data_IF_857750725090
#
_entry.id   IF_857750725090
#
_cell.length_a   1.000
_cell.length_b   1.000
_cell.length_c   1.000
_cell.angle_alpha   90.00
_cell.angle_beta   90.00
_cell.angle_gamma   90.00
#
_symmetry.space_group_name_H-M   'P 1'
#
loop_
_entity.id
_entity.type
_entity.pdbx_description
1 polymer ?
#
# COMPACT_ATOMS: atom_id res chain seq x y z
N UNK A 1 38.29 35.10 26.78
CA UNK A 1 37.01 34.72 26.15
C UNK A 1 36.71 34.91 24.86
N UNK A 2 37.27 33.80 23.87
CA UNK A 2 37.13 33.81 22.88
C UNK A 2 36.13 33.31 22.27
N UNK A 3 35.14 33.37 21.12
CA UNK A 3 34.00 33.84 20.84
C UNK A 3 34.44 32.44 19.71
N UNK A 4 33.74 31.33 19.55
CA UNK A 4 34.00 30.52 18.44
C UNK A 4 32.98 31.03 17.62
N UNK A 5 32.98 31.16 16.40
CA UNK A 5 31.75 31.56 15.65
C UNK A 5 31.38 30.43 15.05
N UNK A 6 30.88 28.92 15.17
CA UNK A 6 30.33 27.97 14.27
C UNK A 6 29.75 28.95 13.07
N UNK A 7 30.60 28.89 12.13
CA UNK A 7 29.85 28.79 10.64
C UNK A 7 29.32 27.75 10.28
N UNK A 8 27.73 27.51 10.63
CA UNK A 8 27.44 26.59 9.88
C UNK A 8 27.01 27.21 8.15
N UNK A 9 27.95 26.80 7.47
CA UNK A 9 27.93 26.39 6.19
C UNK A 9 26.46 26.00 5.12
N UNK A 10 26.22 26.58 4.09
CA UNK A 10 25.23 25.58 3.81
C UNK A 10 25.05 24.58 3.44
N UNK A 11 24.61 23.70 4.31
CA UNK A 11 24.32 22.44 3.86
C UNK A 11 24.04 22.11 2.26
N UNK A 12 24.98 22.16 1.30
CA UNK A 12 24.10 21.95 -0.45
C UNK A 12 23.67 20.35 0.12
N UNK A 13 22.27 20.16 -0.09
CA UNK A 13 21.25 19.25 -0.20
C UNK A 13 21.62 17.77 -1.19
N UNK A 14 22.66 17.65 -0.84
CA UNK A 14 23.36 16.57 -1.71
C UNK A 14 22.13 15.61 -1.88
N UNK A 15 21.91 15.18 -3.81
CA UNK A 15 21.35 14.82 -4.26
C UNK A 15 21.60 13.20 -3.76
N UNK A 16 20.68 12.37 -3.32
CA UNK A 16 20.62 10.78 -2.72
C UNK A 16 20.14 10.11 -3.72
N UNK A 17 20.96 9.26 -4.68
CA UNK A 17 20.08 8.69 -5.82
C UNK A 17 19.93 7.92 -4.99
N UNK A 18 18.67 7.14 -5.49
CA UNK A 18 17.69 5.91 -4.96
C UNK A 18 17.64 4.88 -6.10
N UNK A 19 17.61 3.81 -5.22
CA UNK A 19 17.70 2.40 -6.34
C UNK A 19 16.43 1.96 -6.13
N UNK A 20 15.07 1.29 -6.71
CA UNK A 20 14.24 0.64 -6.55
C UNK A 20 14.65 -0.72 -5.17
N UNK A 21 15.29 -1.70 -5.33
CA UNK A 21 15.30 -2.32 -4.82
C UNK A 21 15.42 -2.13 -2.69
N UNK A 22 16.59 -0.84 -2.86
CA UNK A 22 16.93 -0.42 -1.64
C UNK A 22 15.70 0.99 -1.12
N UNK A 23 14.81 1.00 -1.75
CA UNK A 23 13.77 2.50 -1.72
C UNK A 23 12.98 0.96 -0.32
N UNK A 24 12.43 -0.09 -1.35
CA UNK A 24 11.53 -0.81 -1.01
C UNK A 24 12.33 -1.91 0.61
N UNK A 25 13.56 -1.67 0.28
CA UNK A 25 13.91 -2.66 1.78
C UNK A 25 13.82 -1.69 2.89
N UNK A 26 14.48 -0.14 2.58
CA UNK A 26 13.96 0.72 3.41
C UNK A 26 13.04 0.50 4.01
N UNK A 27 12.14 1.23 3.24
CA UNK A 27 10.55 1.29 3.58
C UNK A 27 9.80 -0.11 4.47
N UNK A 28 9.94 -1.41 4.11
CA UNK A 28 9.55 -2.52 4.76
C UNK A 28 9.97 -2.62 6.07
N UNK A 29 11.66 -1.94 6.47
CA UNK A 29 12.22 -1.90 7.67
C UNK A 29 12.05 -0.46 8.68
N UNK A 30 11.31 0.41 7.87
CA UNK A 30 11.15 1.76 8.93
C UNK A 30 9.54 2.11 8.66
N UNK A 31 8.64 1.82 7.57
CA UNK A 31 7.11 2.52 7.49
C UNK A 31 6.54 1.59 9.18
N UNK A 32 6.10 2.93 9.31
CA UNK A 32 4.94 2.63 10.63
C UNK A 32 4.01 2.11 10.54
N UNK A 33 3.25 1.92 9.98
CA UNK A 33 2.09 0.50 9.15
C UNK A 33 2.93 -0.84 9.85
N UNK A 34 4.35 -0.89 8.93
CA UNK A 34 4.64 -2.47 9.30
C UNK A 34 4.89 -2.24 11.26
N UNK A 35 5.43 -1.78 11.67
CA UNK A 35 5.91 -1.36 13.54
C UNK A 35 3.91 -1.61 13.80
N UNK A 36 3.03 -0.92 13.25
CA UNK A 36 1.91 -1.20 14.33
C UNK A 36 1.54 -2.94 13.89
N UNK A 37 1.63 -3.49 12.49
CA UNK A 37 0.77 -4.72 12.80
C UNK A 37 1.90 -5.96 13.31
N UNK A 38 3.53 -5.65 13.65
CA UNK A 38 4.41 -6.35 14.58
C UNK A 38 3.89 -6.18 15.71
N UNK A 39 3.04 -4.84 16.85
CA UNK A 39 2.58 -4.43 17.79
C UNK A 39 1.39 -5.32 18.01
N UNK A 40 0.60 -5.35 16.86
CA UNK A 40 -0.66 -6.43 16.87
C UNK A 40 -0.83 -7.51 16.87
N UNK A 41 0.65 -8.67 16.26
CA UNK A 41 0.97 -9.87 16.63
C UNK A 41 1.16 -10.13 18.24
N UNK A 42 2.49 -9.19 18.87
CA UNK A 42 2.54 -8.81 20.18
C UNK A 42 1.54 -9.01 20.71
N UNK A 43 0.27 -8.24 20.55
CA UNK A 43 -1.04 -8.09 22.08
C UNK A 43 -1.17 -9.43 21.04
N UNK A 44 -1.82 -10.09 19.82
CA UNK A 44 -2.20 -11.64 20.46
C UNK A 44 -2.06 -12.46 20.52
N UNK A 45 -0.38 -12.63 20.58
CA UNK A 45 0.72 -13.42 21.78
C UNK A 45 0.51 -13.21 23.07
N UNK A 46 0.79 -11.43 23.20
CA UNK A 46 0.39 -11.85 24.81
C UNK A 46 -1.35 -12.22 25.21
N UNK A 47 -2.35 -12.28 24.62
CA UNK A 47 -3.71 -12.87 24.86
C UNK A 47 -3.11 -13.91 24.88
N UNK A 48 -3.05 -15.01 23.82
CA UNK A 48 -2.58 -16.37 24.00
C UNK A 48 -2.09 -17.05 24.98
N UNK A 49 -0.94 -15.85 25.75
CA UNK A 49 -0.16 -16.42 26.91
C UNK A 49 -1.38 -16.45 28.04
N UNK A 50 -2.57 -15.58 27.72
CA UNK A 50 -3.52 -15.71 29.32
C UNK A 50 -4.57 -16.55 29.08
N UNK A 51 -4.73 -17.36 28.10
CA UNK A 51 -5.59 -18.17 27.52
C UNK A 51 -6.33 -19.54 28.02
N UNK A 52 -5.09 -19.71 28.87
CA UNK A 52 -5.26 -20.87 30.45
C UNK A 52 -5.28 -20.27 31.47
N UNK A 53 -5.29 -19.58 31.45
CA UNK A 53 -5.80 -18.72 33.16
C UNK A 53 -7.45 -18.90 33.72
N UNK A 54 -7.46 -19.56 34.85
CA UNK A 54 -8.61 -19.86 35.12
C UNK A 54 -9.25 -17.91 35.48
N UNK A 55 -10.64 -18.27 35.97
CA UNK A 55 -10.80 -16.86 36.12
C UNK A 55 -10.28 -16.24 37.91
N UNK A 56 -10.30 -15.30 37.79
CA UNK A 56 -9.68 -14.75 39.47
C UNK A 56 -10.49 -15.54 40.11
N UNK A 57 -9.76 -15.62 40.93
CA UNK A 57 -10.78 -16.16 42.40
C UNK A 57 -11.22 -15.01 43.25
N UNK A 58 -12.57 -15.37 43.81
CA UNK A 58 -13.74 -14.62 44.55
C UNK A 58 -13.32 -14.69 45.78
N UNK A 59 -13.28 -13.56 46.78
CA UNK A 59 -12.97 -13.05 47.72
C UNK A 59 -14.39 -13.38 48.59
N UNK A 60 -14.72 -14.37 49.38
CA UNK A 60 -16.01 -14.43 49.97
C UNK A 60 -16.01 -13.69 51.37
N UNK A 61 -17.08 -12.88 51.95
CA UNK A 61 -17.37 -12.77 53.18
C UNK A 61 -18.49 -13.30 53.51
N UNK A 62 -18.72 -13.97 54.39
CA UNK A 62 -20.24 -14.96 54.46
C UNK A 62 -20.59 -15.07 55.92
N UNK A 63 -21.63 -15.23 56.46
CA UNK A 63 -22.05 -15.74 57.54
C UNK A 63 -23.11 -16.57 57.49
N UNK A 64 -22.47 -18.08 57.30
CA UNK A 64 -23.19 -19.20 56.86
C UNK A 64 -24.39 -19.66 58.36
N UNK A 65 -23.95 -18.97 59.52
CA UNK A 65 -25.00 -19.40 60.63
C UNK A 65 -25.77 -18.19 60.91
N UNK A 66 -25.66 -16.98 60.19
CA UNK A 66 -26.28 -15.70 60.27
C UNK A 66 -25.62 -14.75 61.59
N UNK A 67 -24.59 -15.18 62.82
CA UNK A 67 -23.95 -14.88 63.21
C UNK A 67 -22.72 -13.89 63.66
N UNK A 68 -21.93 -15.11 62.64
CA UNK A 68 -20.61 -14.67 62.89
C UNK A 68 -19.98 -14.63 60.91
N UNK A 69 -19.06 -13.18 60.74
CA UNK A 69 -18.54 -13.04 59.32
C UNK A 69 -17.39 -14.01 59.72
N UNK A 70 -17.38 -15.41 58.00
CA UNK A 70 -16.00 -15.86 57.75
C UNK A 70 -15.76 -15.88 56.37
N UNK A 71 -14.32 -14.94 56.39
CA UNK A 71 -13.43 -15.17 55.21
C UNK A 71 -13.41 -16.31 54.40
N UNK A 72 -13.52 -16.51 53.05
CA UNK A 72 -13.53 -17.34 52.56
C UNK A 72 -13.37 -17.43 50.80
N UNK A 73 -12.73 -18.21 49.94
CA UNK A 73 -12.27 -18.06 48.79
C UNK A 73 -12.64 -19.03 47.91
N UNK A 74 -13.10 -18.79 46.61
CA UNK A 74 -13.75 -19.72 45.94
C UNK A 74 -13.06 -19.46 44.45
N UNK A 75 -12.92 -20.62 44.00
CA UNK A 75 -12.16 -20.53 42.52
C UNK A 75 -13.09 -21.38 41.44
N UNK A 76 -13.41 -20.48 40.53
CA UNK A 76 -14.27 -21.37 39.45
C UNK A 76 -13.31 -21.66 38.45
N UNK A 77 -13.28 -23.30 37.39
CA UNK A 77 -12.40 -23.93 36.76
C UNK A 77 -13.63 -24.62 36.01
N UNK A 78 -13.07 -24.16 34.77
CA UNK A 78 -13.31 -24.30 33.53
C UNK A 78 -13.07 -25.38 32.87
N UNK A 79 -13.69 -26.58 32.14
CA UNK A 79 -13.34 -28.09 31.84
C UNK A 79 -12.49 -27.64 31.15
N UNK A 80 -11.01 -28.18 30.57
CA UNK A 80 -9.92 -28.29 29.83
C UNK A 80 -10.00 -27.80 28.49
N UNK A 81 -11.36 -28.38 28.28
CA UNK A 81 -12.36 -28.17 27.35
C UNK A 81 -11.94 -26.82 26.40
N UNK A 82 -12.75 -25.93 27.36
CA UNK A 82 -12.71 -24.76 27.40
C UNK A 82 -11.46 -23.84 27.32
N UNK A 83 -10.48 -24.09 28.02
CA UNK A 83 -9.65 -23.69 27.90
C UNK A 83 -8.58 -24.12 26.45
N UNK A 84 -8.48 -25.18 26.39
CA UNK A 84 -8.20 -25.89 24.71
C UNK A 84 -8.43 -24.92 23.38
N UNK A 85 -9.93 -24.78 23.42
CA UNK A 85 -10.48 -24.24 22.10
C UNK A 85 -10.33 -22.59 22.35
N UNK A 86 -10.07 -21.50 23.78
CA UNK A 86 -9.85 -20.76 23.64
C UNK A 86 -8.23 -20.20 23.50
N UNK A 87 -7.82 -21.78 23.54
CA UNK A 87 -6.17 -21.53 22.96
C UNK A 87 -6.10 -21.89 21.49
N UNK A 88 -7.11 -22.41 20.63
CA UNK A 88 -7.08 -22.41 19.82
C UNK A 88 -7.68 -21.27 18.79
N UNK A 89 -8.43 -20.38 19.32
CA UNK A 89 -9.07 -19.48 18.75
C UNK A 89 -8.38 -18.26 19.07
N UNK A 90 -7.14 -18.02 20.53
CA UNK A 90 -6.32 -17.16 20.59
C UNK A 90 -5.17 -17.09 19.45
N UNK A 91 -4.79 -18.70 19.03
CA UNK A 91 -3.62 -19.00 17.79
C UNK A 91 -4.35 -18.68 16.88
N UNK A 92 -5.40 -18.82 16.67
CA UNK A 92 -6.16 -18.34 15.04
C UNK A 92 -5.91 -16.69 14.76
N UNK A 93 -6.60 -16.27 16.19
CA UNK A 93 -6.32 -14.57 16.10
C UNK A 93 -4.66 -14.23 15.60
N UNK A 94 -3.74 -15.04 16.28
CA UNK A 94 -2.13 -14.57 16.19
C UNK A 94 -2.03 -14.92 14.33
N UNK A 95 -2.39 -15.86 13.85
CA UNK A 95 -1.95 -15.77 12.61
C UNK A 95 -3.19 -15.04 11.46
N UNK A 96 -4.23 -14.95 11.87
CA UNK A 96 -4.67 -13.72 11.24
C UNK A 96 -3.83 -12.30 11.59
N UNK A 97 -3.65 -11.85 12.57
CA UNK A 97 -2.60 -10.61 12.64
C UNK A 97 -1.25 -10.70 11.96
N UNK A 98 -0.33 -12.09 11.40
CA UNK A 98 0.33 -12.03 10.66
C UNK A 98 0.19 -12.50 9.59
N UNK A 99 -1.04 -12.93 8.88
CA UNK A 99 -1.93 -12.49 7.70
C UNK A 99 -2.02 -11.16 7.39
N UNK A 100 -2.55 -10.48 8.24
CA UNK A 100 -2.23 -9.11 8.31
C UNK A 100 -0.99 -8.03 7.98
N UNK A 101 0.31 -8.73 8.90
CA UNK A 101 0.78 -7.78 8.14
C UNK A 101 1.89 -8.22 6.89
N UNK A 102 1.59 -9.43 6.27
CA UNK A 102 1.83 -10.01 5.12
C UNK A 102 0.89 -8.73 3.97
N UNK A 103 -0.22 -8.56 4.14
CA UNK A 103 -0.86 -7.55 3.43
C UNK A 103 -0.40 -6.16 3.28
N UNK A 104 -0.13 -5.71 4.59
CA UNK A 104 0.65 -4.68 5.06
C UNK A 104 2.25 -4.35 4.39
N UNK A 105 3.02 -5.25 3.90
CA UNK A 105 4.03 -5.48 3.59
C UNK A 105 3.70 -5.41 2.55
N UNK A 106 3.05 -6.04 1.65
CA UNK A 106 2.65 -6.02 -0.41
C UNK A 106 2.33 -4.49 -0.27
N UNK A 107 1.11 -4.28 0.40
CA UNK A 107 0.62 -2.31 0.15
C UNK A 107 2.00 -1.50 0.30
N UNK A 108 2.68 -1.99 1.04
CA UNK A 108 3.77 -1.24 1.51
C UNK A 108 4.67 -0.59 0.01
N UNK A 109 4.96 -2.71 -0.06
CA UNK A 109 5.98 -2.64 -1.30
C UNK A 109 5.32 -1.73 -2.42
N UNK A 110 4.02 -1.91 -2.86
CA UNK A 110 3.38 -1.30 -3.95
C UNK A 110 3.42 0.12 -4.03
N UNK A 111 3.11 1.05 -2.78
CA UNK A 111 3.29 2.19 -2.25
C UNK A 111 4.15 3.34 -3.17
N UNK A 112 5.96 2.36 -2.37
CA UNK A 112 7.04 2.30 -2.71
C UNK A 112 7.08 2.72 -4.37
N UNK A 113 6.86 1.73 -4.89
CA UNK A 113 7.14 1.03 -6.48
C UNK A 113 6.05 2.17 -7.08
N UNK A 114 4.79 2.94 -6.66
CA UNK A 114 4.31 3.51 -7.17
C UNK A 114 4.75 5.03 -7.03
N UNK A 115 5.42 5.22 -6.10
CA UNK A 115 5.70 6.69 -5.67
C UNK A 115 7.46 6.48 -6.44
N UNK A 116 7.81 5.54 -6.42
CA UNK A 116 9.29 5.74 -7.51
C UNK A 116 9.03 5.79 -9.07
N UNK A 117 8.13 5.38 -9.37
CA UNK A 117 7.57 5.48 -10.85
C UNK A 117 7.37 6.99 -11.02
N UNK A 118 6.06 7.26 -10.14
CA UNK A 118 6.01 8.62 -9.83
C UNK A 118 7.07 9.84 -9.97
N UNK A 119 8.40 9.72 -9.49
CA UNK A 119 9.24 10.51 -9.14
C UNK A 119 10.26 10.39 -10.66
N UNK A 120 10.36 8.92 -11.10
CA UNK A 120 10.62 8.81 -12.25
C UNK A 120 10.40 9.42 -13.51
N UNK A 121 9.02 9.51 -13.51
CA UNK A 121 8.48 10.03 -14.50
C UNK A 121 8.21 11.81 -14.72
N UNK A 122 8.27 12.13 -13.41
CA UNK A 122 8.11 13.79 -13.13
C UNK A 122 9.68 14.19 -13.44
N UNK A 123 11.24 13.58 -13.31
CA UNK A 123 12.26 14.05 -13.48
C UNK A 123 12.38 13.61 -15.21
N UNK A 124 11.51 12.96 -15.83
CA UNK A 124 11.73 12.67 -17.35
C UNK A 124 11.18 14.02 -18.00
N UNK A 125 9.71 13.79 -17.11
CA UNK A 125 9.17 15.50 -17.47
C UNK A 125 9.65 16.67 -18.05
N UNK A 126 10.42 16.73 -16.84
CA UNK A 126 11.12 17.82 -16.42
C UNK A 126 12.03 18.34 -17.15
N UNK A 127 12.91 17.11 -17.50
CA UNK A 127 13.59 16.95 -18.22
C UNK A 127 13.40 17.33 -19.79
N UNK A 128 12.33 16.58 -20.40
CA UNK A 128 11.30 16.92 -21.70
C UNK A 128 11.19 18.61 -21.60
N UNK A 129 10.34 19.27 -20.88
CA UNK A 129 10.14 20.40 -20.61
C UNK A 129 10.82 21.37 -20.67
N UNK A 130 12.10 21.16 -20.29
CA UNK A 130 13.21 22.01 -20.57
C UNK A 130 13.90 22.34 -21.60
N UNK A 131 14.05 21.08 -22.64
CA UNK A 131 14.99 21.01 -24.01
C UNK A 131 13.45 21.89 -24.61
N UNK A 132 12.09 21.08 -24.47
CA UNK A 132 11.31 22.23 -25.23
C UNK A 132 11.23 23.69 -24.76
N UNK A 133 11.49 24.33 -23.37
CA UNK A 133 11.25 25.44 -23.17
C UNK A 133 12.41 26.51 -24.19
N UNK A 134 14.06 25.40 -23.36
CA UNK A 134 14.95 26.08 -24.28
C UNK A 134 14.97 26.23 -25.94
N UNK A 135 14.19 25.57 -26.64
CA UNK A 135 13.98 25.57 -28.04
C UNK A 135 12.71 26.60 -28.74
N UNK A 136 12.12 27.03 -27.48
CA UNK A 136 11.24 27.69 -27.69
C UNK A 136 11.42 29.43 -27.81
N UNK A 137 12.13 29.54 -26.58
CA UNK A 137 12.88 30.66 -26.39
C UNK A 137 13.94 30.96 -27.36
N UNK A 138 14.92 29.81 -27.69
CA UNK A 138 15.65 31.02 -29.21
C UNK A 138 14.95 30.76 -30.32
N UNK A 139 13.24 29.91 -30.32
CA UNK A 139 12.63 30.66 -31.60
C UNK A 139 11.80 32.17 -31.53
N UNK A 140 11.76 32.30 -30.52
CA UNK A 140 11.03 33.73 -29.32
C UNK A 140 12.26 34.77 -30.24
N UNK A 141 13.24 34.71 -29.48
CA UNK A 141 14.25 35.61 -29.77
C UNK A 141 14.91 35.55 -31.58
N UNK A 142 14.45 34.61 -32.48
CA UNK A 142 14.82 34.41 -33.70
C UNK A 142 13.69 34.98 -33.98
N UNK A 143 12.53 35.29 -34.02
CA UNK A 143 11.48 35.98 -34.39
C UNK A 143 11.56 37.09 -34.03
N UNK A 144 11.71 37.60 -32.88
CA UNK A 144 11.87 39.14 -32.52
C UNK A 144 12.45 39.88 -33.27
N UNK A 145 13.51 39.64 -33.64
CA UNK A 145 14.84 40.02 -34.78
C UNK A 145 14.19 40.24 -36.16
N UNK A 146 13.33 38.87 -36.29
CA UNK A 146 12.92 38.97 -37.80
C UNK A 146 11.60 40.09 -38.00
N UNK A 147 10.91 40.32 -36.71
CA UNK A 147 10.06 41.18 -36.77
C UNK A 147 10.64 42.85 -36.83
N UNK A 148 11.46 42.90 -35.83
CA UNK A 148 12.31 44.12 -35.83
C UNK A 148 13.24 44.80 -37.45
N UNK A 149 13.28 43.33 -38.28
CA UNK A 149 13.54 43.34 -39.49
C UNK A 149 12.40 43.72 -40.66
N UNK A 150 11.19 43.61 -40.23
CA UNK A 150 10.38 43.51 -41.11
C UNK A 150 9.68 42.30 -41.68
N UNK A 151 10.29 41.05 -41.80
CA UNK A 151 10.34 39.82 -42.12
C UNK A 151 9.27 39.39 -41.76
N UNK A 152 8.36 39.29 -40.51
CA UNK A 152 7.66 38.28 -40.17
C UNK A 152 6.16 39.39 -39.87
N UNK A 153 5.35 38.81 -39.98
CA UNK A 153 4.55 39.31 -38.76
C UNK A 153 4.14 40.03 -37.47
N UNK A 154 3.54 40.70 -37.24
CA UNK A 154 2.95 40.58 -35.59
C UNK A 154 2.40 39.48 -35.44
N UNK A 155 1.24 38.77 -35.63
CA UNK A 155 0.51 37.81 -35.46
C UNK A 155 2.04 36.77 -35.52
N UNK A 156 2.72 36.24 -35.89
CA UNK A 156 3.57 35.48 -36.01
C UNK A 156 4.26 35.49 -34.75
N UNK A 157 4.85 36.68 -34.23
CA UNK A 157 5.66 37.35 -33.38
C UNK A 157 5.08 36.72 -31.90
N UNK A 158 3.69 37.56 -31.97
CA UNK A 158 2.50 37.14 -30.82
C UNK A 158 2.46 35.64 -30.75
N UNK A 159 1.94 34.57 -31.38
CA UNK A 159 1.94 33.34 -31.44
C UNK A 159 3.37 32.73 -30.87
N UNK A 160 4.25 33.35 -31.68
CA UNK A 160 5.57 32.34 -30.61
C UNK A 160 5.69 32.52 -29.22
N UNK A 161 5.54 33.92 -29.02
CA UNK A 161 5.24 34.65 -27.46
C UNK A 161 4.79 33.66 -26.75
N UNK A 162 3.44 33.14 -27.00
CA UNK A 162 1.98 32.65 -26.44
C UNK A 162 3.08 31.29 -25.61
N UNK A 163 3.45 30.74 -27.70
CA UNK A 163 4.21 29.09 -26.59
C UNK A 163 5.17 28.90 -26.29
N UNK A 164 5.99 29.92 -26.10
CA UNK A 164 7.55 30.12 -25.24
C UNK A 164 6.67 29.97 -23.68
N UNK A 165 5.78 31.32 -23.54
CA UNK A 165 5.23 31.25 -22.30
C UNK A 165 4.41 30.26 -21.43
N UNK A 166 3.65 29.56 -22.77
CA UNK A 166 2.79 28.28 -22.73
C UNK A 166 3.79 27.08 -22.15
N UNK A 167 5.17 26.58 -22.45
CA UNK A 167 6.07 25.75 -22.52
C UNK A 167 6.86 26.03 -21.27
N UNK A 168 6.70 27.17 -21.20
CA UNK A 168 7.60 27.91 -19.41
C UNK A 168 6.81 27.59 -18.20
N UNK A 169 5.30 27.86 -18.86
CA UNK A 169 4.06 27.68 -17.55
C UNK A 169 4.48 26.15 -17.20
N UNK A 170 4.12 25.03 -18.00
CA UNK A 170 4.29 23.47 -18.12
C UNK A 170 5.62 23.06 -17.51
N UNK A 171 6.94 23.98 -17.53
CA UNK A 171 7.67 23.26 -17.03
C UNK A 171 7.74 23.62 -15.40
N UNK A 172 7.79 25.27 -15.32
CA UNK A 172 6.92 25.47 -13.82
C UNK A 172 6.33 24.61 -12.87
N UNK A 173 5.17 24.11 -13.52
CA UNK A 173 4.34 22.96 -13.02
C UNK A 173 4.94 21.85 -12.57
N UNK A 174 5.48 21.50 -14.00
CA UNK A 174 6.40 19.78 -13.75
C UNK A 174 7.73 19.95 -12.60
N UNK A 175 7.58 20.85 -12.67
CA UNK A 175 8.92 21.11 -11.24
C UNK A 175 8.33 21.17 -10.04
N UNK A 176 7.06 21.61 -9.68
CA UNK A 176 6.40 21.32 -8.41
C UNK A 176 5.90 20.18 -8.23
N UNK A 177 5.78 19.33 -9.33
CA UNK A 177 5.14 18.17 -9.34
C UNK A 177 6.11 16.82 -9.12
N UNK A 178 7.38 17.34 -9.75
CA UNK A 178 8.87 16.51 -9.37
C UNK A 178 9.35 16.62 -7.75
N UNK A 179 9.14 18.27 -7.08
CA UNK A 179 8.99 18.63 -5.57
C UNK A 179 8.21 17.34 -4.95
N UNK A 180 7.11 17.53 -5.50
CA UNK A 180 5.97 16.69 -4.69
C UNK A 180 6.25 15.59 -4.53
N UNK A 181 6.40 14.46 -5.77
CA UNK A 181 6.73 13.27 -5.84
C UNK A 181 8.35 12.91 -5.42
N UNK A 182 9.32 13.62 -4.89
CA UNK A 182 10.22 13.62 -4.17
C UNK A 182 9.33 13.58 -2.72
N UNK A 183 9.09 14.38 -2.72
CA UNK A 183 8.01 14.51 -1.09
C UNK A 183 7.75 13.23 -0.36
N UNK A 184 6.74 12.54 -1.24
CA UNK A 184 5.74 11.45 -1.15
C UNK A 184 6.97 10.31 -1.21
N UNK A 185 7.87 10.19 -1.92
CA UNK A 185 8.62 8.90 -1.62
C UNK A 185 9.49 9.28 -0.32
N UNK A 186 10.32 10.16 0.01
CA UNK A 186 10.65 10.31 1.10
C UNK A 186 9.93 10.36 2.41
N UNK A 187 9.02 10.77 2.09
CA UNK A 187 7.58 10.16 3.29
C UNK A 187 7.70 8.79 3.66
N UNK A 188 7.61 8.07 2.55
CA UNK A 188 7.65 6.38 2.77
C UNK A 188 8.60 5.91 3.05
N UNK A 189 10.09 6.89 2.88
CA UNK A 189 11.40 5.82 2.52
C UNK A 189 11.56 6.49 4.63
N UNK A 190 11.00 7.53 5.25
CA UNK A 190 11.47 7.99 6.60
C UNK A 190 12.23 9.48 6.38
N UNK A 191 12.26 9.64 5.21
CA UNK A 191 13.48 10.73 5.23
C UNK A 191 12.41 12.06 4.12
N UNK A 192 11.67 12.83 4.83
CA UNK A 192 10.10 13.88 4.26
C UNK A 192 11.28 14.77 3.63
N UNK A 193 12.38 15.05 3.78
CA UNK A 193 13.32 16.46 3.78
C UNK A 193 14.56 16.32 2.47
N UNK A 194 14.59 14.87 2.48
CA UNK A 194 15.48 14.54 1.53
C UNK A 194 15.03 14.57 -0.37
N UNK A 195 16.61 15.67 -0.71
CA UNK A 195 16.48 15.87 -1.92
C UNK A 195 16.72 14.62 -3.32
N UNK A 196 15.47 13.65 -3.30
CA UNK A 196 16.01 12.33 -3.78
C UNK A 196 15.69 12.50 -5.10
N UNK A 197 16.09 11.66 -5.96
CA UNK A 197 16.51 11.42 -6.98
C UNK A 197 16.18 9.89 -7.63
N UNK A 198 16.19 9.27 -8.92
CA UNK A 198 15.95 8.79 -9.28
C UNK A 198 17.45 7.65 -10.03
N UNK A 199 18.03 6.77 -10.00
CA UNK A 199 18.92 6.15 -10.65
C UNK A 199 19.08 6.13 -12.12
N UNK A 200 18.02 5.74 -12.67
CA UNK A 200 17.29 5.55 -14.42
C UNK A 200 16.17 5.92 -14.61
N UNK A 201 16.44 7.05 -15.90
CA UNK A 201 15.45 7.62 -16.66
C UNK A 201 14.68 6.43 -16.56
N UNK A 202 13.50 6.99 -17.18
CA UNK A 202 12.17 6.57 -17.44
C UNK A 202 12.39 6.00 -18.87
N UNK A 203 12.51 7.07 -19.90
CA UNK A 203 12.99 6.48 -21.26
C UNK A 203 13.61 5.80 -21.65
N UNK A 204 14.81 5.29 -20.73
CA UNK A 204 16.23 4.24 -21.34
C UNK A 204 15.09 2.75 -20.91
N UNK A 205 13.98 2.29 -20.23
CA UNK A 205 13.42 1.37 -19.90
C UNK A 205 12.28 0.71 -20.98
N UNK A 206 12.50 1.99 -21.58
CA UNK A 206 11.04 1.68 -22.62
C UNK A 206 11.38 0.73 -23.72
N UNK A 207 12.37 0.64 -24.32
CA UNK A 207 12.99 -0.44 -25.64
C UNK A 207 12.93 -1.74 -24.74
N UNK A 208 13.02 -1.87 -23.73
CA UNK A 208 13.47 -3.18 -22.92
C UNK A 208 11.55 -3.69 -22.76
N UNK A 209 11.08 -2.74 -22.25
CA UNK A 209 9.74 -2.94 -22.18
C UNK A 209 8.74 -3.58 -22.78
N UNK A 210 8.74 -2.78 -23.93
CA UNK A 210 8.14 -2.88 -25.57
C UNK A 210 8.52 -4.80 -25.51
N UNK A 211 9.78 -4.74 -25.58
CA UNK A 211 10.36 -6.40 -26.12
C UNK A 211 9.41 -7.65 -25.16
N UNK A 212 9.70 -7.38 -23.61
CA UNK A 212 9.44 -8.23 -22.90
C UNK A 212 7.83 -8.39 -22.28
N UNK A 213 7.09 -7.18 -23.12
CA UNK A 213 5.90 -7.08 -22.76
C UNK A 213 5.12 -8.03 -23.24
N UNK A 214 5.42 -8.30 -24.81
CA UNK A 214 4.47 -9.41 -25.41
C UNK A 214 4.74 -11.03 -24.47
N UNK A 215 6.12 -11.00 -24.36
CA UNK A 215 6.48 -12.49 -23.56
C UNK A 215 5.74 -12.71 -22.25
N UNK A 216 5.85 -11.86 -21.79
CA UNK A 216 5.11 -11.58 -20.34
C UNK A 216 3.19 -11.78 -20.63
N UNK A 217 2.99 -11.22 -21.38
CA UNK A 217 1.32 -11.47 -21.64
C UNK A 217 0.95 -12.75 -21.89
N UNK A 218 1.93 -13.66 -22.64
CA UNK A 218 1.74 -14.90 -23.37
C UNK A 218 2.11 -15.90 -21.99
N UNK A 219 2.42 -15.39 -20.85
CA UNK A 219 2.82 -16.09 -19.68
C UNK A 219 1.86 -16.12 -18.61
N UNK A 220 1.37 -15.12 -18.80
CA UNK A 220 0.28 -14.56 -18.22
C UNK A 220 -1.30 -14.76 -18.01
N UNK A 221 -1.35 -15.42 -19.80
CA UNK A 221 -3.03 -15.61 -20.05
C UNK A 221 -3.72 -16.92 -19.62
N UNK A 222 -2.68 -17.88 -19.02
CA UNK A 222 -2.03 -19.31 -18.84
C UNK A 222 -2.55 -19.45 -17.36
N UNK A 223 -2.47 -18.31 -16.56
CA UNK A 223 -2.29 -18.73 -14.75
C UNK A 223 -3.89 -18.26 -13.82
N UNK A 224 -5.05 -17.12 -14.61
CA UNK A 224 -5.35 -16.24 -14.22
C UNK A 224 -5.98 -16.48 -12.40
N UNK A 225 -6.74 -18.28 -12.72
CA UNK A 225 -7.35 -18.48 -11.50
C UNK A 225 -6.03 -18.50 -10.39
N UNK A 226 -4.95 -19.39 -10.50
CA UNK A 226 -4.18 -19.53 -9.69
C UNK A 226 -3.47 -18.33 -9.03
N UNK A 227 -3.07 -17.10 -9.87
CA UNK A 227 -2.59 -15.96 -9.79
C UNK A 227 -3.26 -15.44 -8.64
N UNK A 228 -4.71 -15.00 -8.57
CA UNK A 228 -5.35 -14.61 -7.53
C UNK A 228 -5.41 -15.67 -5.95
N UNK A 229 -5.43 -16.45 -6.01
CA UNK A 229 -5.26 -17.97 -5.36
C UNK A 229 -4.16 -17.25 -3.97
N UNK A 230 -2.57 -17.03 -4.55
CA UNK A 230 -1.95 -16.60 -3.75
C UNK A 230 -1.79 -15.32 -3.35
N UNK A 231 -2.63 -14.55 -3.31
CA UNK A 231 -2.96 -13.20 -2.70
C UNK A 231 -2.64 -13.37 -1.42
N UNK A 232 -1.78 -12.28 -1.06
CA UNK A 232 -1.94 -12.54 0.37
C UNK A 232 -3.41 -11.83 1.13
N UNK A 233 -3.96 -10.94 0.63
CA UNK A 233 -5.35 -10.72 1.19
C UNK A 233 -6.50 -11.81 0.65
N UNK A 234 -6.28 -12.46 0.20
CA UNK A 234 -7.21 -14.14 0.49
C UNK A 234 -6.65 -14.88 1.63
N UNK A 235 -5.19 -15.04 1.54
CA UNK A 235 -4.77 -15.61 3.04
C UNK A 235 -5.38 -14.58 4.07
N UNK A 236 -5.27 -13.59 4.31
CA UNK A 236 -6.20 -13.22 5.25
C UNK A 236 -7.52 -13.05 5.66
N UNK A 237 -8.34 -13.05 4.67
CA UNK A 237 -9.73 -13.38 4.93
C UNK A 237 -9.94 -14.61 4.76
N UNK A 238 -9.44 -15.81 4.42
CA UNK A 238 -9.65 -17.17 4.54
C UNK A 238 -8.96 -17.52 5.72
N UNK A 239 -8.11 -17.01 6.69
CA UNK A 239 -7.58 -17.04 8.26
C UNK A 239 -8.61 -16.49 9.11
N UNK A 240 -9.32 -15.05 8.38
CA UNK A 240 -10.95 -14.31 9.37
C UNK A 240 -11.80 -15.93 9.33
N UNK A 241 -12.29 -16.45 8.59
CA UNK A 241 -13.01 -17.59 8.15
C UNK A 241 -12.65 -18.70 8.91
N UNK A 242 -11.34 -18.93 9.59
CA UNK A 242 -10.39 -19.76 10.40
C UNK A 242 -10.83 -19.59 11.44
N UNK A 243 -10.72 -18.20 11.93
CA UNK A 243 -10.69 -17.61 13.40
C UNK A 243 -12.20 -17.75 13.97
N UNK A 244 -13.28 -17.37 12.80
CA UNK A 244 -14.69 -17.32 13.29
C UNK A 244 -15.47 -18.82 13.45
N UNK A 245 -14.29 -19.76 13.07
CA UNK A 245 -15.21 -21.19 12.90
C UNK A 245 -14.39 -21.46 14.42
N UNK A 246 -13.36 -21.03 14.92
CA UNK A 246 -12.56 -21.22 15.68
C UNK A 246 -13.36 -20.88 17.49
N UNK A 247 -13.96 -19.50 17.19
CA UNK A 247 -14.90 -18.78 17.88
C UNK A 247 -16.61 -19.62 18.25
N UNK A 248 -17.09 -20.42 16.96
CA UNK A 248 -17.67 -20.94 17.17
C UNK A 248 -17.81 -22.60 18.14
N UNK A 249 -16.64 -23.07 17.83
CA UNK A 249 -15.86 -24.12 19.05
C UNK A 249 -15.95 -23.49 20.06
N UNK A 250 -15.62 -22.53 20.35
CA UNK A 250 -14.82 -21.85 21.89
C UNK A 250 -16.66 -21.38 22.56
N UNK A 251 -17.33 -20.96 21.60
CA UNK A 251 -18.82 -20.87 22.09
C UNK A 251 -19.53 -22.15 22.90
N UNK A 252 -19.12 -23.30 21.75
CA UNK A 252 -19.91 -24.35 22.52
C UNK A 252 -19.50 -24.93 23.51
N UNK A 253 -17.85 -24.84 23.33
CA UNK A 253 -17.32 -25.64 24.93
C UNK A 253 -17.83 -24.78 26.47
N UNK A 254 -18.17 -23.42 25.94
CA UNK A 254 -18.18 -22.82 27.56
C UNK A 254 -20.02 -23.66 27.64
N UNK A 255 -20.52 -23.76 27.17
CA UNK A 255 -21.81 -24.54 27.53
C UNK A 255 -21.32 -26.04 28.56
N UNK A 256 -20.49 -26.56 28.61
CA UNK A 256 -20.13 -27.52 29.36
C UNK A 256 -20.15 -26.49 30.60
N UNK A 257 -20.43 -27.55 32.12
CA UNK A 257 -20.59 -27.15 33.37
C UNK A 257 -19.09 -26.51 34.17
N UNK A 258 -19.25 -25.87 34.58
CA UNK A 258 -17.78 -25.41 35.54
C UNK A 258 -17.91 -25.93 36.99
N UNK A 259 -16.30 -26.50 37.11
CA UNK A 259 -16.46 -26.77 38.43
C UNK A 259 -16.05 -25.65 39.70
N UNK A 260 -16.46 -25.68 40.59
CA UNK A 260 -16.17 -24.39 41.54
C UNK A 260 -15.49 -25.30 43.07
N UNK A 261 -14.41 -24.53 43.12
CA UNK A 261 -14.00 -25.40 44.83
C UNK A 261 -13.54 -24.18 45.38
N UNK A 262 -14.27 -24.18 47.01
CA UNK A 262 -13.81 -22.84 47.98
C UNK A 262 -13.48 -23.63 49.03
N UNK A 263 -13.31 -22.61 50.02
CA UNK A 263 -12.35 -22.80 50.77
C UNK A 263 -13.09 -21.61 51.74
N UNK A 264 -14.06 -21.57 53.30
CA UNK A 264 -13.80 -20.99 53.97
C UNK A 264 -13.71 -21.28 55.64
N UNK A 265 -12.76 -20.24 55.80
CA UNK A 265 -12.41 -20.14 57.13
C UNK A 265 -13.57 -19.92 58.79
N UNK A 266 -13.97 -20.83 59.31
CA UNK A 266 -15.01 -21.05 60.54
C UNK A 266 -14.52 -20.96 61.72
N UNK A 267 -12.84 -20.56 61.78
CA UNK A 267 -12.38 -20.51 63.13
C UNK A 267 -12.80 -19.89 64.11
N UNK A 268 -13.40 -18.95 63.97
CA UNK A 268 -14.21 -17.84 64.49
C UNK A 268 -15.46 -18.61 65.16
N UNK A 269 -15.97 -19.90 64.63
CA UNK A 269 -17.87 -20.45 65.55
C UNK A 269 -17.00 -21.60 66.43
N UNK A 270 -18.10 -21.43 66.71
CA UNK A 270 -17.99 -23.05 68.10
C UNK A 270 -18.17 -24.23 67.32
N UNK A 271 -17.90 -24.41 66.23
CA UNK A 271 -18.41 -25.38 65.25
C UNK A 271 -16.89 -26.49 65.45
N UNK A 272 -17.63 -27.91 65.49
CA UNK A 272 -16.46 -28.83 65.54
C UNK A 272 -15.63 -29.48 63.92
N UNK A 273 -15.84 -28.10 63.16
CA UNK A 273 -14.98 -28.08 61.99
C UNK A 273 -14.76 -26.74 61.57
N UNK A 274 -13.50 -26.53 61.82
CA UNK A 274 -12.39 -25.19 61.97
C UNK A 274 -12.19 -24.52 60.51
N UNK A 275 -12.34 -25.44 59.71
CA UNK A 275 -12.06 -25.57 58.12
C UNK A 275 -13.42 -26.17 57.12
N UNK A 276 -13.79 -25.06 56.49
CA UNK A 276 -14.82 -26.06 55.30
C UNK A 276 -14.24 -25.91 54.07
N UNK A 277 -14.16 -27.10 53.43
CA UNK A 277 -14.03 -27.43 51.32
C UNK A 277 -15.37 -27.02 50.58
N UNK A 278 -15.67 -26.24 49.98
CA UNK A 278 -16.80 -26.45 49.30
C UNK A 278 -16.17 -27.19 48.08
N UNK A 279 -17.21 -27.59 47.63
CA UNK A 279 -17.23 -28.16 46.01
C UNK A 279 -18.87 -27.94 45.59
N UNK A 280 -18.30 -27.47 44.15
CA UNK A 280 -19.49 -26.97 43.54
C UNK A 280 -19.78 -27.48 41.82
N UNK A 281 -20.41 -26.98 41.23
CA UNK A 281 -20.73 -27.68 39.74
C UNK A 281 -21.87 -26.45 39.31
N UNK A 282 -21.45 -25.48 38.48
CA UNK A 282 -21.97 -24.57 37.84
C UNK A 282 -22.12 -25.00 36.74
N UNK A 283 -23.69 -24.86 36.61
CA UNK A 283 -24.70 -25.58 35.84
C UNK A 283 -25.29 -24.65 34.60
N UNK A 284 -25.12 -24.71 33.45
CA UNK A 284 -25.39 -23.43 32.24
C UNK A 284 -26.78 -23.86 32.54
N UNK A 285 -27.78 -23.19 33.18
CA UNK A 285 -29.21 -24.01 32.91
C UNK A 285 -29.87 -22.65 32.41
N UNK A 286 -29.21 -21.60 31.80
CA UNK A 286 -29.98 -20.32 31.02
C UNK A 286 -29.62 -20.61 29.59
N UNK A 287 -30.14 -21.76 29.16
CA UNK A 287 -30.00 -22.75 27.97
C UNK A 287 -30.67 -21.73 26.57
N UNK A 288 -31.38 -21.14 26.69
CA UNK A 288 -31.66 -19.70 25.62
C UNK A 288 -30.49 -18.73 25.20
N UNK A 289 -29.45 -18.24 26.04
CA UNK A 289 -28.51 -17.50 26.03
C UNK A 289 -27.36 -17.89 25.30
N UNK A 290 -27.14 -19.76 25.57
CA UNK A 290 -26.14 -20.14 25.20
C UNK A 290 -26.58 -20.47 23.53
N UNK A 291 -27.97 -20.47 23.15
CA UNK A 291 -28.28 -20.88 22.16
C UNK A 291 -28.47 -19.73 20.87
N UNK A 292 -28.46 -18.51 21.66
CA UNK A 292 -28.35 -16.51 21.28
C UNK A 292 -27.13 -16.73 20.75
N UNK A 293 -26.26 -17.36 21.73
CA UNK A 293 -24.18 -17.07 21.70
C UNK A 293 -24.13 -17.60 20.43
N UNK A 294 -24.66 -19.17 20.04
CA UNK A 294 -24.31 -20.35 19.21
C UNK A 294 -24.95 -19.15 18.18
N UNK A 295 -25.67 -19.00 17.86
CA UNK A 295 -26.64 -18.40 16.49
C UNK A 295 -25.60 -17.21 16.29
N UNK A 296 -25.45 -16.11 17.27
CA UNK A 296 -24.19 -14.79 16.85
C UNK A 296 -22.93 -14.97 16.39
N UNK A 297 -22.14 -16.64 16.67
CA UNK A 297 -21.25 -16.90 16.45
C UNK A 297 -21.11 -17.74 15.19
N UNK A 298 -22.14 -18.67 14.98
CA UNK A 298 -22.64 -18.97 13.41
C UNK A 298 -22.89 -17.71 12.35
N UNK A 299 -23.82 -16.73 12.41
CA UNK A 299 -24.02 -15.67 11.87
C UNK A 299 -22.83 -14.89 11.55
N UNK A 300 -22.06 -15.10 12.58
CA UNK A 300 -20.54 -14.42 12.29
C UNK A 300 -19.40 -15.18 11.44
N UNK A 301 -20.04 -16.07 11.64
CA UNK A 301 -18.59 -17.01 10.62
C UNK A 301 -19.42 -16.73 9.10
N UNK A 302 -20.81 -17.10 9.16
CA UNK A 302 -21.39 -16.98 7.58
C UNK A 302 -21.15 -15.61 6.94
N UNK A 303 -20.93 -14.48 7.73
CA UNK A 303 -20.29 -13.19 7.27
C UNK A 303 -19.07 -13.31 6.98
N UNK A 304 -18.07 -14.02 8.10
CA UNK A 304 -16.80 -13.80 7.44
C UNK A 304 -16.78 -14.73 5.88
N UNK A 305 -17.40 -16.00 5.69
CA UNK A 305 -17.49 -16.44 4.34
C UNK A 305 -18.02 -15.49 3.58
N UNK A 306 -18.63 -14.77 3.38
CA UNK A 306 -19.49 -14.55 2.56
C UNK A 306 -18.53 -13.07 2.29
N UNK A 307 -17.94 -12.60 3.04
CA UNK A 307 -16.65 -11.56 2.77
C UNK A 307 -15.91 -11.87 1.83
N UNK A 308 -15.07 -13.02 2.75
CA UNK A 308 -14.35 -13.67 1.35
C UNK A 308 -14.29 -14.04 0.23
N UNK A 309 -15.77 -14.53 -0.17
CA UNK A 309 -16.41 -14.76 -1.26
C UNK A 309 -16.39 -13.33 -2.03
N UNK A 310 -16.87 -12.42 -1.84
CA UNK A 310 -16.79 -10.87 -1.88
C UNK A 310 -15.20 -10.24 -2.23
N UNK A 311 -14.71 -10.94 -1.49
CA UNK A 311 -13.12 -10.42 -1.53
C UNK A 311 -12.45 -11.44 -3.24
N UNK A 312 -12.64 -12.67 -3.13
CA UNK A 312 -12.23 -12.97 -4.30
C UNK A 312 -12.60 -13.01 -5.81
N UNK A 313 -14.03 -12.40 -5.80
CA UNK A 313 -14.45 -11.52 -6.99
C UNK A 313 -14.02 -10.48 -7.30
N UNK A 314 -13.70 -9.73 -6.04
CA UNK A 314 -13.26 -8.26 -6.13
C UNK A 314 -12.14 -8.53 -7.03
N UNK A 315 -11.26 -9.26 -6.13
CA UNK A 315 -9.77 -9.15 -6.25
C UNK A 315 -9.31 -9.95 -8.03
N UNK A 316 -10.74 -11.08 -8.28
CA UNK A 316 -11.10 -11.52 -9.79
C UNK A 316 -10.62 -10.55 -10.96
N UNK A 317 -11.83 -9.58 -10.57
CA UNK A 317 -11.86 -8.32 -11.60
C UNK A 317 -10.99 -6.98 -11.21
N UNK A 318 -10.38 -6.92 -10.00
CA UNK A 318 -9.12 -5.97 -10.17
C UNK A 318 -7.74 -6.50 -10.89
N UNK A 319 -8.18 -7.89 -11.23
CA UNK A 319 -7.03 -8.44 -12.00
C UNK A 319 -7.07 -9.15 -13.50
N UNK A 320 -8.24 -8.57 -13.64
CA UNK A 320 -8.46 -9.21 -15.09
C UNK A 320 -8.64 -7.36 -15.60
N UNK A 321 -9.17 -6.68 -15.16
CA UNK A 321 -8.69 -5.35 -15.21
C UNK A 321 -7.60 -4.45 -15.42
N UNK A 322 -6.40 -4.98 -14.40
CA UNK A 322 -4.69 -4.64 -14.45
C UNK A 322 -4.23 -5.40 -16.16
N UNK A 323 -4.54 -7.22 -16.47
CA UNK A 323 -4.43 -7.22 -17.33
C UNK A 323 -4.65 -6.73 -18.31
N UNK A 324 -6.20 -6.14 -18.75
CA UNK A 324 -6.92 -5.60 -20.00
C UNK A 324 -5.30 -4.43 -19.94
N UNK A 325 -5.55 -3.98 -18.98
CA UNK A 325 -4.94 -2.19 -18.89
C UNK A 325 -3.30 -2.72 -19.31
N UNK A 326 -2.14 -3.52 -18.50
CA UNK A 326 -1.43 -4.34 -19.26
C UNK A 326 -1.14 -4.53 -20.75
N UNK A 327 -2.32 -5.19 -21.24
CA UNK A 327 -2.37 -5.51 -23.00
C UNK A 327 -2.37 -4.44 -23.73
N UNK A 328 -3.18 -3.02 -23.52
CA UNK A 328 -3.64 -1.66 -23.81
C UNK A 328 -2.11 -1.04 -24.15
N UNK A 329 -1.67 -1.00 -23.23
CA UNK A 329 0.09 -0.30 -22.81
C UNK A 329 0.97 -0.96 -23.47
N UNK A 330 1.01 -2.15 -23.09
CA UNK A 330 2.14 -3.07 -24.27
C UNK A 330 2.09 -2.65 -25.42
N UNK A 331 0.65 -2.35 -26.18
CA UNK A 331 0.12 -2.52 -27.94
C UNK A 331 0.66 -0.78 -28.02
N UNK A 332 0.48 0.01 -27.18
CA UNK A 332 0.72 1.79 -27.52
C UNK A 332 1.59 1.54 -27.41
N UNK A 333 2.84 1.32 -26.30
CA UNK A 333 4.47 1.36 -25.99
C UNK A 333 4.99 0.72 -27.43
N UNK A 334 4.83 -0.59 -27.60
CA UNK A 334 4.93 -0.85 -28.72
C UNK A 334 5.36 -0.42 -30.32
N UNK A 335 3.64 0.41 -30.36
CA UNK A 335 3.45 1.60 -31.45
C UNK A 335 4.33 3.11 -30.93
N UNK A 336 4.96 3.35 -29.98
CA UNK A 336 5.53 4.55 -30.07
C UNK A 336 6.62 4.13 -30.09
N UNK A 337 7.49 3.00 -29.47
CA UNK A 337 8.96 2.76 -29.89
C UNK A 337 9.12 2.09 -31.44
N UNK A 338 8.10 1.93 -32.43
CA UNK A 338 8.38 1.32 -33.40
C UNK A 338 8.12 2.38 -34.44
N UNK A 339 7.08 3.11 -34.50
CA UNK A 339 7.35 4.12 -35.90
C UNK A 339 6.42 5.88 -34.72
N UNK A 340 6.10 5.61 -33.30
CA UNK A 340 5.58 7.01 -33.15
C UNK A 340 7.23 7.83 -32.79
N UNK A 341 8.20 7.36 -32.03
CA UNK A 341 9.16 8.00 -32.06
C UNK A 341 10.74 8.29 -33.17
N UNK A 342 10.44 7.25 -33.99
CA UNK A 342 11.11 7.67 -35.29
C UNK A 342 10.40 8.49 -35.96
N UNK A 343 9.15 8.33 -36.13
CA UNK A 343 8.55 9.83 -36.65
C UNK A 343 8.45 11.30 -36.02
N UNK A 344 8.15 11.16 -34.76
CA UNK A 344 8.65 12.60 -34.37
C UNK A 344 10.14 13.20 -34.37
N UNK A 345 10.99 12.04 -34.36
CA UNK A 345 12.64 12.78 -34.16
C UNK A 345 12.82 13.32 -36.32
N UNK A 346 12.10 12.05 -36.92
CA UNK A 346 11.89 13.01 -38.67
C UNK A 346 11.35 14.12 -38.20
N UNK A 347 9.78 14.28 -37.91
CA UNK A 347 8.71 15.60 -37.64
C UNK A 347 9.69 16.94 -37.39
N UNK A 348 10.51 16.50 -36.23
CA UNK A 348 11.70 18.07 -35.51
C UNK A 348 12.64 18.19 -36.44
N UNK A 349 13.54 16.63 -37.26
CA UNK A 349 14.49 17.24 -38.23
C UNK A 349 14.45 17.96 -39.42
N UNK A 350 13.42 17.51 -39.72
CA UNK A 350 13.33 17.55 -41.39
C UNK A 350 11.99 18.94 -41.10
N UNK A 351 11.21 19.55 -40.06
CA UNK A 351 10.78 20.76 -40.39
C UNK A 351 11.92 21.97 -39.71
N UNK A 352 12.78 21.53 -38.90
CA UNK A 352 14.10 23.08 -38.47
C UNK A 352 14.65 23.01 -40.39
N UNK A 353 14.77 21.90 -40.75
CA UNK A 353 16.11 22.03 -42.19
C UNK A 353 14.84 22.98 -43.10
N UNK A 354 13.63 22.52 -42.96
CA UNK A 354 12.88 23.10 -44.30
C UNK A 354 12.65 24.37 -43.92
N UNK A 355 12.44 24.39 -42.43
CA UNK A 355 12.00 26.01 -41.88
C UNK A 355 13.39 26.95 -42.43
N UNK A 356 14.47 26.64 -42.53
CA UNK A 356 16.20 27.20 -42.79
C UNK A 356 16.49 27.54 -44.06
N UNK A 357 15.81 26.64 -45.16
CA UNK A 357 16.18 26.61 -46.47
C UNK A 357 14.48 27.85 -46.77
N UNK A 358 13.94 27.98 -46.00
CA UNK A 358 12.80 29.19 -47.01
C UNK A 358 11.64 28.51 -47.05
N UNK A 359 11.67 27.18 -46.85
CA UNK A 359 10.28 26.10 -47.34
C UNK A 359 9.37 26.40 -46.59
N UNK A 360 8.90 26.44 -45.51
CA UNK A 360 7.76 26.07 -44.85
C UNK A 360 7.82 27.57 -44.06
N UNK A 361 6.70 28.05 -43.25
CA UNK A 361 6.29 29.22 -42.96
C UNK A 361 6.75 29.01 -40.97
N UNK A 362 6.88 30.09 -40.81
CA UNK A 362 7.30 29.27 -38.95
C UNK A 362 5.63 29.10 -38.49
N UNK A 363 4.74 29.29 -38.74
CA UNK A 363 3.27 28.94 -38.51
C UNK A 363 3.58 27.14 -38.07
N UNK A 364 3.85 26.50 -39.82
CA UNK A 364 4.10 25.60 -40.05
C UNK A 364 5.19 24.49 -38.96
N UNK A 365 5.96 25.20 -38.69
CA UNK A 365 7.15 24.55 -38.27
C UNK A 365 7.04 24.63 -36.69
N UNK A 366 5.91 25.40 -35.87
CA UNK A 366 5.65 25.60 -34.90
C UNK A 366 4.52 24.29 -34.54
N UNK A 367 3.27 23.99 -35.43
CA UNK A 367 2.51 22.79 -35.29
C UNK A 367 3.20 21.73 -35.61
N UNK A 368 4.44 21.83 -36.53
CA UNK A 368 4.98 19.93 -36.74
C UNK A 368 5.68 20.06 -35.04
N UNK A 369 6.28 21.01 -34.65
CA UNK A 369 7.18 20.56 -33.25
C UNK A 369 6.29 19.81 -32.49
N UNK A 370 5.36 21.05 -32.17
CA UNK A 370 4.07 20.90 -31.17
C UNK A 370 3.08 19.29 -31.54
N UNK A 371 3.14 18.62 -32.66
CA UNK A 371 2.74 17.50 -33.10
C UNK A 371 4.02 16.42 -32.23
N UNK A 372 5.27 16.85 -32.97
CA UNK A 372 6.17 15.90 -32.55
C UNK A 372 6.58 15.73 -30.94
N UNK A 373 6.20 16.68 -30.24
CA UNK A 373 6.33 16.66 -28.96
C UNK A 373 4.68 16.20 -28.00
N UNK A 374 3.90 16.31 -28.70
CA UNK A 374 2.70 15.21 -28.06
C UNK A 374 3.13 14.04 -28.28
N UNK A 375 3.39 13.79 -28.96
CA UNK A 375 3.81 12.11 -29.33
C UNK A 375 5.20 11.82 -28.34
N UNK A 376 5.61 12.75 -28.13
CA UNK A 376 6.94 12.35 -27.40
C UNK A 376 6.26 12.04 -25.52
N UNK A 377 5.58 13.49 -25.91
CA UNK A 377 4.87 12.89 -24.29
C UNK A 377 3.53 12.02 -23.95
N UNK A 378 3.04 11.66 -25.11
CA UNK A 378 2.45 10.29 -24.77
C UNK A 378 2.99 9.41 -24.59
N UNK A 379 3.79 9.28 -25.08
CA UNK A 379 5.25 8.10 -24.77
C UNK A 379 5.61 7.74 -23.81
N UNK A 380 6.21 8.95 -22.96
CA UNK A 380 6.89 9.12 -21.63
C UNK A 380 5.02 8.85 -20.59
N UNK A 381 4.06 9.05 -21.29
CA UNK A 381 2.97 8.71 -20.51
C UNK A 381 2.27 7.28 -20.54
N UNK A 382 2.46 6.88 -21.09
CA UNK A 382 2.75 4.92 -21.76
C UNK A 382 3.85 4.41 -21.04
N UNK A 383 4.56 5.22 -21.15
CA UNK A 383 5.68 3.96 -20.14
C UNK A 383 5.22 4.13 -18.38
N UNK A 384 4.84 5.16 -18.20
CA UNK A 384 4.38 5.35 -16.84
C UNK A 384 3.40 4.03 -16.84
N UNK A 385 2.37 4.57 -17.51
CA UNK A 385 0.77 3.47 -17.47
C UNK A 385 1.11 2.11 -17.28
N UNK A 386 2.00 1.83 -18.53
CA UNK A 386 2.79 0.63 -18.56
C UNK A 386 2.87 -0.06 -17.29
N UNK A 387 4.08 0.38 -16.83
CA UNK A 387 5.01 0.48 -15.50
C UNK A 387 4.24 0.45 -14.29
N UNK A 388 2.92 1.30 -14.22
CA UNK A 388 2.16 0.90 -12.95
C UNK A 388 0.82 -0.37 -13.28
N UNK A 389 0.57 -0.59 -14.58
CA UNK A 389 -0.44 -2.16 -14.68
C UNK A 389 0.48 -2.93 -14.15
N UNK A 390 1.55 -3.35 -14.19
CA UNK A 390 2.89 -3.77 -14.06
C UNK A 390 2.67 -4.24 -12.35
N UNK A 391 2.79 -2.95 -11.76
CA UNK A 391 3.03 -3.06 -10.29
C UNK A 391 2.01 -3.31 -9.74
N UNK A 392 0.60 -3.24 -10.15
CA UNK A 392 -1.31 -3.61 -9.45
C UNK A 392 -1.07 -4.83 -9.43
N UNK A 393 -0.59 -5.49 -11.41
CA UNK A 393 -0.92 -7.02 -11.40
C UNK A 393 0.10 -7.96 -10.35
N UNK A 394 1.66 -7.45 -10.33
CA UNK A 394 2.04 -7.81 -9.21
C UNK A 394 1.74 -7.97 -7.85
N UNK A 395 0.65 -6.91 -7.35
CA UNK A 395 0.42 -6.88 -6.42
C UNK A 395 -0.71 -7.45 -6.37
N UNK A 396 -1.49 -7.62 -6.77
CA UNK A 396 -2.66 -8.74 -7.08
C UNK A 396 -2.59 -9.93 -6.77
N UNK A 397 -0.96 -10.54 -7.66
CA UNK A 397 -0.53 -12.22 -7.05
C UNK A 397 0.14 -12.12 -6.17
N UNK A 398 0.96 -10.95 -4.78
CA UNK A 398 1.17 -11.17 -3.89
C UNK A 398 2.72 -11.21 -3.94
N UNK A 399 3.54 -10.29 -5.55
CA UNK A 399 4.95 -10.13 -5.84
C UNK A 399 4.82 -8.94 -5.07
#
# INVERSE_FOLDING_TARGET
MVLLLLLAGPALAQRVVVRLDSAEQQALRLHPRLRQSTQEIEEQRALKRGSFAPPNPDFLWSAPTGERWAPGVVQTIDLPSVYRNQARAAQAGIVLAERGLDVNRAAVRRDVRLAYLTLQFAEAQVQQLTYQDSLFQTLQQATNRLYAAGEVTALQRVSTEAEARQVRNQLEQATVDQGAAQRRLGLLLGQPNANLTVETDLRQTGPELARTGAELLGTLSNQDSVAVALSPTLAYYSQNVTLSQSGISLVRARRTPALTVGYQNQAFEDSPFKYRLQFGVSLPIWFWTYRSQLQAATARSKAAQAQLQGQRLELSTQYQQALADTRKFASSLTYYEQTGLPQSSAIISQSWRLFRAGEISYLVLIQSLNQAFTIQNTYLTTIRDYRQAIVELNYLRGQ
#
